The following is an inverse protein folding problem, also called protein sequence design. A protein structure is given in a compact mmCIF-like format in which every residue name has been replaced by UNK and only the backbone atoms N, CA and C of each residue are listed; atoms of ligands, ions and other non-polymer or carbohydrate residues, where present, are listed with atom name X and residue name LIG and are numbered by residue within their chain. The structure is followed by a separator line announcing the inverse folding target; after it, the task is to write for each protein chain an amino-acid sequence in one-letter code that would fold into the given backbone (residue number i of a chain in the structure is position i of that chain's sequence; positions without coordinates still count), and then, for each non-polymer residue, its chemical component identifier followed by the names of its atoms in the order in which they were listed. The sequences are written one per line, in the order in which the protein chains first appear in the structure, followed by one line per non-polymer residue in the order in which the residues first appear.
data_IF_256012840988
#
_entry.id   IF_256012840988
#
_cell.length_a   1.000
_cell.length_b   1.000
_cell.length_c   1.000
_cell.angle_alpha   90.00
_cell.angle_beta   90.00
_cell.angle_gamma   90.00
#
_symmetry.space_group_name_H-M   'P 1'
#
loop_
_entity.id
_entity.type
_entity.pdbx_description
1 polymer ?
#
# COMPACT_ATOMS: atom_id res chain seq x y z
N UNK A 1 9.00 -34.32 2.83
CA UNK A 1 7.73 -33.85 1.88
C UNK A 1 7.79 -32.45 1.73
N UNK A 2 7.79 -31.73 0.36
CA UNK A 2 7.66 -30.58 0.65
C UNK A 2 6.91 -29.51 1.18
N UNK A 3 6.92 -28.43 1.85
CA UNK A 3 6.00 -27.91 2.81
C UNK A 3 4.60 -27.20 1.69
N UNK A 4 3.37 -27.44 2.17
CA UNK A 4 2.72 -26.98 0.93
C UNK A 4 2.77 -25.22 1.21
N UNK A 5 2.44 -24.95 -0.11
CA UNK A 5 2.26 -23.45 0.05
C UNK A 5 1.35 -22.69 0.56
N UNK A 6 0.94 -21.85 1.75
CA UNK A 6 0.29 -21.08 2.24
C UNK A 6 0.74 -19.38 1.90
N UNK A 7 -0.75 -18.75 0.87
CA UNK A 7 -0.46 -17.77 0.57
C UNK A 7 -1.88 -16.85 1.19
N UNK A 8 -1.15 -15.96 1.77
CA UNK A 8 -2.71 -14.95 2.52
C UNK A 8 -2.66 -13.81 1.27
N UNK A 9 -3.80 -13.37 0.78
CA UNK A 9 -4.17 -12.30 0.11
C UNK A 9 -4.74 -11.47 0.01
N UNK A 10 -4.88 -11.15 1.73
CA UNK A 10 -5.17 -10.46 2.31
C UNK A 10 -4.65 -9.60 3.51
N UNK A 11 -3.57 -8.78 3.02
CA UNK A 11 -2.54 -8.45 3.78
C UNK A 11 -2.12 -7.09 3.26
N UNK A 12 -2.53 -5.89 4.62
CA UNK A 12 -2.46 -4.41 3.97
C UNK A 12 -0.51 -3.89 4.11
N UNK A 13 -0.43 -3.31 3.73
CA UNK A 13 0.93 -2.14 3.31
C UNK A 13 1.49 -0.80 2.82
N UNK A 14 1.77 0.17 3.89
CA UNK A 14 1.91 1.04 3.85
C UNK A 14 3.47 1.83 3.88
N UNK A 15 3.93 1.70 2.70
CA UNK A 15 5.24 2.12 1.96
C UNK A 15 5.09 3.52 2.60
N UNK A 16 6.70 3.89 3.30
CA UNK A 16 7.04 5.09 3.37
C UNK A 16 6.85 6.26 2.67
N UNK A 17 6.98 5.96 1.25
CA UNK A 17 6.83 6.75 0.16
C UNK A 17 5.40 7.37 0.40
N UNK A 18 4.64 6.02 0.19
CA UNK A 18 2.71 6.70 0.24
C UNK A 18 3.34 7.71 1.66
N UNK A 19 3.35 7.42 2.62
CA UNK A 19 3.28 8.18 3.80
C UNK A 19 3.68 9.89 4.01
N UNK A 20 5.13 9.35 3.42
CA UNK A 20 5.44 10.83 3.11
C UNK A 20 5.10 11.84 2.24
N UNK A 21 4.45 11.40 0.89
CA UNK A 21 3.78 12.09 -0.20
C UNK A 21 2.49 12.70 0.40
N UNK A 22 1.63 11.64 1.50
CA UNK A 22 0.49 12.38 2.09
C UNK A 22 1.00 13.45 3.24
N UNK A 23 1.90 13.62 4.06
CA UNK A 23 2.62 14.14 5.13
C UNK A 23 2.70 15.21 4.29
N UNK A 24 3.44 15.67 2.74
CA UNK A 24 3.58 16.91 2.36
C UNK A 24 2.77 17.35 1.09
N UNK A 25 1.72 16.90 1.10
CA UNK A 25 0.83 17.68 0.24
C UNK A 25 -1.27 17.11 0.53
N UNK A 26 -1.07 15.91 1.01
CA UNK A 26 -2.44 15.89 1.76
C UNK A 26 -3.09 17.00 2.01
N UNK A 27 -2.53 18.08 2.79
CA UNK A 27 -3.30 18.95 3.40
C UNK A 27 -3.70 20.19 2.25
N UNK A 28 -3.37 19.87 1.12
CA UNK A 28 -4.54 20.61 -0.16
C UNK A 28 -5.83 20.27 -0.22
N UNK A 29 -5.76 18.75 0.20
CA UNK A 29 -7.13 18.23 0.05
C UNK A 29 -7.72 17.94 1.28
N UNK A 30 -7.44 18.18 2.53
CA UNK A 30 -7.74 17.91 3.88
C UNK A 30 -7.17 16.78 4.26
N UNK A 31 -6.27 15.98 3.87
CA UNK A 31 -5.43 14.81 4.46
C UNK A 31 -4.72 14.92 5.18
N UNK A 32 -4.09 14.39 6.22
CA UNK A 32 -2.62 14.24 6.93
C UNK A 32 -2.66 13.46 7.70
N UNK A 33 -1.10 13.05 7.69
CA UNK A 33 -0.58 12.00 8.82
C UNK A 33 -0.53 12.68 9.99
N UNK A 34 -1.15 12.29 10.74
CA UNK A 34 -0.97 12.76 12.84
C UNK A 34 -0.54 11.76 13.33
N UNK A 35 0.20 12.09 14.22
CA UNK A 35 0.82 11.09 15.43
C UNK A 35 -0.07 11.71 16.56
N UNK A 36 -0.62 10.60 17.12
CA UNK A 36 -0.95 10.98 18.68
C UNK A 36 -0.20 10.77 19.78
N UNK A 37 -0.57 11.24 21.01
CA UNK A 37 0.32 11.75 22.30
C UNK A 37 1.22 10.12 22.71
N UNK A 38 0.47 9.16 22.27
CA UNK A 38 1.30 7.53 22.45
C UNK A 38 2.17 7.56 21.11
N UNK A 39 2.54 8.08 20.26
CA UNK A 39 3.18 7.86 18.94
C UNK A 39 2.65 7.12 18.07
N UNK A 40 1.37 6.88 18.24
CA UNK A 40 0.86 6.07 16.49
C UNK A 40 0.45 6.77 15.65
N UNK A 41 1.08 6.41 14.85
CA UNK A 41 1.08 7.32 13.21
C UNK A 41 -0.54 6.75 12.84
N UNK A 42 -1.22 7.82 12.34
CA UNK A 42 -2.57 8.12 11.51
C UNK A 42 -2.51 8.81 10.77
N UNK A 43 -3.38 8.00 9.51
CA UNK A 43 -3.97 8.98 8.16
C UNK A 43 -5.48 9.46 8.46
N UNK A 44 -5.35 10.95 8.41
CA UNK A 44 -6.67 11.43 9.05
C UNK A 44 -7.18 12.59 7.47
N UNK A 45 -8.12 11.89 6.86
CA UNK A 45 -9.10 12.68 6.15
C UNK A 45 -10.34 13.45 6.12
N UNK A 46 -10.18 14.42 6.30
CA UNK A 46 -11.62 15.86 6.82
C UNK A 46 -11.35 14.98 8.25
N UNK A 47 -12.24 15.53 8.88
CA UNK A 47 -13.05 15.43 10.11
C UNK A 47 -13.95 13.80 10.63
N UNK A 48 -13.88 13.05 9.18
CA UNK A 48 -14.67 11.52 9.86
C UNK A 48 -14.14 10.28 9.36
N UNK A 49 -12.66 9.96 8.55
CA UNK A 49 -12.12 9.27 8.51
C UNK A 49 -10.89 9.61 9.19
N UNK A 50 -10.11 8.43 10.23
CA UNK A 50 -9.56 8.06 10.60
C UNK A 50 -8.62 6.93 10.42
N UNK A 51 -7.29 6.61 10.09
CA UNK A 51 -6.84 5.36 9.60
C UNK A 51 -5.82 5.24 10.39
N UNK A 52 -5.83 3.80 11.23
CA UNK A 52 -4.97 3.83 11.85
C UNK A 52 -5.01 2.52 13.27
N UNK A 53 -4.15 2.60 14.09
CA UNK A 53 -3.16 3.11 14.09
C UNK A 53 -1.88 2.31 13.31
N UNK A 54 -0.91 2.64 12.07
CA UNK A 54 -0.14 2.34 11.53
C UNK A 54 1.21 1.97 12.04
N UNK A 55 0.83 0.83 12.27
CA UNK A 55 2.27 0.02 13.27
C UNK A 55 3.06 -0.38 12.30
N UNK A 56 4.36 -0.36 12.84
CA UNK A 56 6.04 -0.93 12.42
C UNK A 56 5.34 -2.21 11.11
N UNK A 57 4.37 -3.30 11.51
CA UNK A 57 4.42 -4.58 10.54
C UNK A 57 3.51 -4.17 9.15
N UNK A 58 2.98 -2.74 9.40
CA UNK A 58 2.47 -2.13 8.13
C UNK A 58 3.71 -1.82 7.18
N UNK A 59 4.94 -1.33 7.76
CA UNK A 59 5.58 -0.99 7.20
C UNK A 59 7.27 -1.41 6.32
N UNK A 60 7.17 -2.19 8.06
CA UNK A 60 8.82 -2.89 7.74
C UNK A 60 8.41 -4.43 7.19
N UNK A 61 9.27 -4.21 5.91
CA UNK A 61 9.07 -6.17 5.43
C UNK A 61 9.88 -6.87 5.96
N UNK A 62 11.09 -6.39 7.26
CA UNK A 62 12.11 -7.57 7.64
C UNK A 62 10.74 -7.93 8.54
N UNK A 63 10.53 -6.89 9.52
CA UNK A 63 9.70 -7.55 10.45
C UNK A 63 8.04 -8.67 10.16
N UNK A 64 7.65 -8.01 8.84
CA UNK A 64 6.92 -8.41 8.07
C UNK A 64 7.16 -10.22 7.98
N UNK A 65 8.32 -10.42 6.90
CA UNK A 65 8.70 -11.73 6.73
C UNK A 65 9.33 -12.54 7.99
N UNK A 66 9.73 -12.12 9.07
CA UNK A 66 9.93 -12.81 10.45
C UNK A 66 8.10 -13.29 10.67
N UNK A 67 7.20 -12.82 10.88
CA UNK A 67 6.08 -13.11 11.48
C UNK A 67 5.60 -13.72 10.04
N UNK A 68 5.46 -13.59 9.13
CA UNK A 68 5.54 -14.86 8.18
C UNK A 68 6.02 -15.79 8.21
N UNK A 69 7.04 -16.63 8.98
CA UNK A 69 7.85 -17.57 9.32
C UNK A 69 7.34 -17.99 10.46
N UNK A 70 6.86 -17.25 11.51
CA UNK A 70 6.33 -18.05 12.60
C UNK A 70 4.92 -18.54 12.30
N UNK A 71 4.06 -17.53 11.49
CA UNK A 71 2.77 -18.33 10.99
C UNK A 71 2.72 -19.61 10.31
N UNK A 72 4.07 -19.66 8.81
CA UNK A 72 4.19 -21.13 8.35
C UNK A 72 3.23 -20.14 7.30
N UNK A 73 3.05 -18.98 6.77
CA UNK A 73 2.76 -18.16 5.75
C UNK A 73 4.25 -17.88 4.55
N UNK A 74 4.00 -18.62 3.62
CA UNK A 74 4.74 -18.86 2.58
C UNK A 74 4.97 -17.78 1.58
N UNK A 75 4.11 -16.80 1.12
CA UNK A 75 4.07 -15.65 0.42
C UNK A 75 2.42 -15.07 0.91
N UNK A 76 2.97 -13.59 0.71
CA UNK A 76 1.53 -12.43 1.12
C UNK A 76 1.53 -11.62 -0.11
N UNK A 77 0.54 -11.38 -0.76
CA UNK A 77 -0.17 -10.14 -1.51
C UNK A 77 -0.55 -9.09 -1.17
N UNK A 78 0.82 -8.31 -1.22
CA UNK A 78 0.35 -6.96 -0.37
C UNK A 78 -0.86 -5.99 -1.27
N UNK A 79 -1.21 -5.58 -0.50
CA UNK A 79 -2.27 -4.64 -1.33
C UNK A 79 -2.54 -3.10 -0.13
N UNK A 80 -3.20 -2.36 -0.76
CA UNK A 80 -3.19 -0.95 -0.11
C UNK A 80 -4.55 -1.03 0.43
N UNK A 81 -5.08 -0.35 1.62
CA UNK A 81 -6.16 -0.16 2.17
C UNK A 81 -6.58 1.13 2.90
N UNK A 82 -8.01 1.32 3.27
CA UNK A 82 -8.31 2.27 3.32
C UNK A 82 -7.26 3.31 3.93
N UNK A 83 -6.92 4.97 3.96
CA UNK A 83 -8.44 5.58 2.91
C UNK A 83 -8.06 5.52 1.61
N UNK A 84 -7.15 4.60 1.39
CA UNK A 84 -6.52 4.08 -0.16
C UNK A 84 -6.31 5.27 -0.88
N UNK A 85 -6.74 6.02 -2.31
CA UNK A 85 -6.18 7.36 -3.02
C UNK A 85 -7.35 8.02 -3.76
N UNK A 86 -8.21 7.67 -2.91
CA UNK A 86 -10.03 8.25 -3.57
C UNK A 86 -10.58 9.37 -2.88
N UNK A 87 -8.82 10.29 -1.76
CA UNK A 87 -9.61 11.37 -1.50
C UNK A 87 -8.79 12.66 -2.46
N UNK A 88 -8.48 12.31 -2.80
CA UNK A 88 -6.87 12.66 -3.44
C UNK A 88 -7.46 13.56 -4.56
N UNK A 89 -6.59 14.32 -4.98
CA UNK A 89 -6.59 15.15 -6.76
C UNK A 89 -6.23 14.38 -7.49
N UNK A 90 -6.51 14.57 -8.74
CA UNK A 90 -5.72 14.27 -9.99
C UNK A 90 -4.45 13.55 -9.29
N UNK A 91 -3.42 14.97 -9.86
CA UNK A 91 -2.13 15.07 -9.84
C UNK A 91 -1.66 14.24 -8.24
N UNK A 92 -2.16 14.25 -7.15
CA UNK A 92 -1.92 13.87 -6.13
C UNK A 92 -1.52 12.32 -5.93
N UNK A 93 -3.47 11.59 -6.50
CA UNK A 93 -3.72 10.30 -6.70
C UNK A 93 -2.55 9.79 -7.68
N UNK A 94 -2.70 10.55 -8.48
CA UNK A 94 -1.74 9.62 -9.75
C UNK A 94 -0.14 9.24 -8.61
N UNK A 95 0.38 10.68 -7.98
CA UNK A 95 1.65 10.47 -7.21
C UNK A 95 1.72 9.28 -6.22
N UNK A 96 0.54 9.50 -5.04
CA UNK A 96 0.27 8.20 -4.46
C UNK A 96 0.42 6.53 -4.71
N UNK A 97 -0.31 6.35 -6.21
CA UNK A 97 -1.00 4.87 -7.12
C UNK A 97 0.94 4.70 -7.37
N UNK A 98 1.69 5.86 -8.14
CA UNK A 98 2.88 5.10 -8.23
C UNK A 98 3.57 5.03 -7.22
N UNK A 99 3.77 5.83 -6.19
CA UNK A 99 4.70 5.35 -4.96
C UNK A 99 4.24 4.25 -4.13
N UNK A 100 3.18 3.79 -4.26
CA UNK A 100 2.51 2.26 -3.84
C UNK A 100 3.07 1.71 -4.60
N UNK A 101 2.72 1.58 -5.69
CA UNK A 101 2.98 0.40 -7.20
C UNK A 101 4.69 0.13 -7.25
N UNK A 102 5.10 1.07 -7.05
CA UNK A 102 6.91 1.07 -6.91
C UNK A 102 7.39 0.45 -5.97
N UNK A 103 6.62 1.00 -4.26
CA UNK A 103 7.04 0.22 -3.31
C UNK A 103 6.87 -1.29 -3.35
N UNK A 104 5.72 -1.57 -3.81
CA UNK A 104 5.38 -3.35 -3.71
C UNK A 104 6.16 -3.86 -4.86
N UNK A 105 6.45 -3.41 -5.96
CA UNK A 105 7.53 -3.73 -7.25
C UNK A 105 8.85 -4.29 -6.29
N UNK A 106 9.38 -2.97 -5.21
CA UNK A 106 10.54 -3.09 -4.63
C UNK A 106 10.22 -4.18 -3.85
N UNK A 107 9.22 -4.44 -2.91
CA UNK A 107 9.34 -5.12 -2.01
C UNK A 107 9.35 -6.78 -2.26
N UNK A 108 8.62 -6.88 -3.46
CA UNK A 108 8.61 -7.96 -4.72
C UNK A 108 10.16 -8.29 -4.89
N UNK A 109 11.13 -7.44 -5.40
CA UNK A 109 12.39 -7.51 -5.70
C UNK A 109 13.48 -8.00 -4.76
N UNK A 110 12.94 -6.84 -3.13
CA UNK A 110 14.01 -8.02 -2.14
C UNK A 110 13.53 -9.12 -1.70
N UNK A 111 12.11 -9.70 -1.92
CA UNK A 111 11.92 -10.98 -1.46
C UNK A 111 10.81 -11.99 -2.50
N UNK A 112 11.53 -11.74 -3.76
CA UNK A 112 10.67 -12.83 -5.32
C UNK A 112 9.65 -13.47 -4.77
N UNK A 113 10.54 -14.81 -3.80
CA UNK A 113 9.39 -15.59 -3.64
C UNK A 113 8.48 -16.03 -2.44
N UNK A 114 8.19 -14.43 -1.63
CA UNK A 114 7.79 -14.33 -0.14
C UNK A 114 6.83 -13.01 -0.90
N UNK A 115 7.06 -12.10 -1.46
CA UNK A 115 5.96 -11.01 -1.85
C UNK A 115 5.59 -10.84 -2.82
N UNK A 116 4.48 -10.56 -3.20
CA UNK A 116 3.25 -9.86 -4.82
C UNK A 116 2.53 -8.82 -4.26
N UNK A 117 2.42 -8.16 -5.13
CA UNK A 117 1.55 -7.14 -4.64
C UNK A 117 -0.03 -6.98 -5.96
N UNK A 118 -1.01 -6.37 -5.60
CA UNK A 118 -1.73 -5.77 -6.33
C UNK A 118 -1.94 -4.43 -6.04
N UNK A 119 -2.12 -3.79 -7.33
CA UNK A 119 -1.42 -2.84 -7.87
C UNK A 119 -2.74 -1.37 -7.52
N UNK A 120 -2.20 -0.11 -7.25
CA UNK A 120 -3.56 0.76 -6.68
C UNK A 120 -3.53 1.58 -8.01
N UNK A 121 -4.91 1.99 -8.69
CA UNK A 121 -5.36 3.13 -9.65
C UNK A 121 -5.73 4.21 -9.03
N UNK A 122 -5.67 5.28 -9.78
CA UNK A 122 -6.27 6.82 -9.01
C UNK A 122 -8.12 6.46 -10.23
N UNK A 123 -8.45 5.98 -9.91
CA UNK A 123 -10.12 5.05 -10.42
C UNK A 123 -11.28 6.41 -10.24
N UNK A 124 -11.11 7.08 -9.78
CA UNK A 124 -11.18 8.74 -9.88
C UNK A 124 -11.41 9.56 -10.96
N UNK A 125 -10.24 9.03 -11.84
CA UNK A 125 -9.94 9.31 -13.33
C UNK A 125 -9.43 8.46 -14.09
N UNK A 126 -10.79 7.87 -14.89
CA UNK A 126 -10.60 6.83 -15.64
C UNK A 126 -9.34 6.94 -17.02
N UNK A 127 -9.11 8.31 -17.22
CA UNK A 127 -7.85 8.11 -18.32
C UNK A 127 -6.32 7.79 -17.65
N UNK A 128 -6.43 8.62 -16.16
CA UNK A 128 -5.32 8.22 -15.20
C UNK A 128 -5.31 6.43 -15.03
N UNK A 129 -6.39 6.46 -14.62
CA UNK A 129 -6.66 4.62 -14.26
C UNK A 129 -5.76 3.84 -15.06
N UNK A 130 -6.30 4.32 -16.51
CA UNK A 130 -5.30 3.15 -17.35
C UNK A 130 -4.05 3.31 -17.90
N UNK A 131 -3.49 4.90 -17.72
CA UNK A 131 -2.11 5.16 -17.76
C UNK A 131 -1.38 4.34 -16.53
N UNK A 132 -2.00 4.47 -15.92
CA UNK A 132 -1.17 3.79 -14.05
C UNK A 132 -1.14 2.18 -14.46
N UNK A 133 -2.56 1.70 -15.52
CA UNK A 133 -2.70 0.31 -15.21
C UNK A 133 -1.41 -0.63 -16.27
N UNK A 134 -1.07 0.52 -17.33
CA UNK A 134 -0.36 0.13 -18.20
C UNK A 134 0.89 0.22 -17.90
N UNK A 135 1.46 0.98 -16.88
CA UNK A 135 2.78 0.98 -16.25
C UNK A 135 2.59 0.00 -15.50
N UNK A 136 1.86 -0.27 -14.49
CA UNK A 136 1.92 -0.65 -13.15
C UNK A 136 1.82 -2.13 -13.19
N UNK A 137 1.36 -2.48 -14.32
CA UNK A 137 1.44 -4.25 -15.15
C UNK A 137 2.70 -4.70 -15.94
N UNK A 138 3.60 -3.70 -15.90
CA UNK A 138 4.86 -3.99 -16.16
C UNK A 138 6.26 -4.28 -14.96
N UNK A 139 5.42 -3.73 -13.95
CA UNK A 139 6.31 -3.70 -12.83
C UNK A 139 6.47 -5.07 -12.36
N UNK A 140 7.74 -5.46 -11.51
CA UNK A 140 7.89 -6.79 -10.99
C UNK A 140 6.98 -7.42 -10.03
N UNK A 141 6.61 -8.32 -9.81
CA UNK A 141 5.75 -8.77 -8.78
C UNK A 141 4.35 -8.29 -8.39
N UNK A 142 3.77 -7.42 -9.24
CA UNK A 142 2.42 -7.08 -9.59
C UNK A 142 1.63 -8.08 -10.36
N UNK A 143 0.57 -8.46 -9.64
CA UNK A 143 -0.33 -9.24 -10.12
C UNK A 143 -1.72 -9.57 -10.39
N UNK A 144 -2.26 -8.55 -9.38
CA UNK A 144 -3.93 -7.85 -9.39
C UNK A 144 -3.95 -6.30 -9.33
N UNK A 145 -5.14 -6.10 -9.54
CA UNK A 145 -5.39 -4.91 -8.57
C UNK A 145 -6.68 -5.22 -7.65
N UNK A 146 -6.32 -4.08 -6.37
CA UNK A 146 -7.12 -3.89 -5.71
C UNK A 146 -7.95 -2.19 -5.85
N UNK A 147 -8.97 -2.36 -5.25
CA UNK A 147 -9.99 -1.46 -5.27
C UNK A 147 -10.81 -1.69 -4.24
N UNK A 148 -10.94 -0.36 -3.15
CA UNK A 148 -12.28 0.40 -2.84
C UNK A 148 -13.62 -0.06 -2.91
N UNK A 149 -14.61 -0.09 -2.16
CA UNK A 149 -16.20 -0.15 -3.25
C UNK A 149 -16.70 1.53 -2.88
#
# INVERSE_FOLDING_TARGET
MARAQTIDTHVHYFPESYLKLIAAHGKRVGTSVVTDSSGNTFIQVGLHLRTGPIVSRFIDLDERIRDMDRQGVTMHALSLTQPMVYWADDDLGVKLCVAFNDAISAAHRAHPGRLIGFACLPLQNPTLALEELERARKLPGVKAIYMAT
#
